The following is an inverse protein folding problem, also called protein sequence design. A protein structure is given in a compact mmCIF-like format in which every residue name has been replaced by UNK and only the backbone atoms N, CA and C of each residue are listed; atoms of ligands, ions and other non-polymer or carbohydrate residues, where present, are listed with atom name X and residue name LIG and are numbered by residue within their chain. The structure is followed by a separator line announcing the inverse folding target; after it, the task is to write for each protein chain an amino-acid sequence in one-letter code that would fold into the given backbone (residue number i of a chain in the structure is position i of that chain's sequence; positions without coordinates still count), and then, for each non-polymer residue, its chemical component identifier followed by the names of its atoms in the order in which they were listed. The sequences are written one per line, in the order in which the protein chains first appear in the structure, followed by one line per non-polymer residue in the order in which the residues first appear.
data_IF_207006079742
#
_entry.id   IF_207006079742
#
_cell.length_a   1.000
_cell.length_b   1.000
_cell.length_c   1.000
_cell.angle_alpha   90.00
_cell.angle_beta   90.00
_cell.angle_gamma   90.00
#
_symmetry.space_group_name_H-M   'P 1'
#
loop_
_entity.id
_entity.type
_entity.pdbx_description
1 polymer ?
#
# COMPACT_ATOMS: atom_id res chain seq x y z
N UNK A 1 16.63 -15.45 -36.50
CA UNK A 1 17.10 -15.37 -34.73
C UNK A 1 16.02 -14.05 -34.43
N UNK A 2 15.79 -12.76 -35.29
CA UNK A 2 15.32 -11.89 -35.07
C UNK A 2 13.23 -12.12 -35.12
N UNK A 3 13.27 -13.11 -35.97
CA UNK A 3 11.76 -12.90 -35.88
C UNK A 3 11.17 -13.89 -34.97
N UNK A 4 11.95 -14.83 -34.00
CA UNK A 4 11.77 -15.40 -32.86
C UNK A 4 11.44 -14.49 -31.36
N UNK A 5 12.50 -13.43 -31.77
CA UNK A 5 12.66 -12.33 -30.48
C UNK A 5 11.28 -11.05 -30.73
N UNK A 6 11.40 -10.90 -31.82
CA UNK A 6 9.93 -9.94 -31.89
C UNK A 6 8.72 -10.77 -31.71
N UNK A 7 8.02 -12.00 -32.00
CA UNK A 7 6.69 -12.48 -31.88
C UNK A 7 5.89 -12.81 -30.12
N UNK A 8 6.89 -13.73 -30.14
CA UNK A 8 6.36 -14.03 -28.87
C UNK A 8 6.79 -13.37 -27.37
N UNK A 9 8.30 -13.54 -27.09
CA UNK A 9 8.72 -12.66 -26.01
C UNK A 9 8.16 -11.41 -25.86
N UNK A 10 8.26 -9.95 -26.88
CA UNK A 10 7.71 -9.29 -27.04
C UNK A 10 6.26 -9.51 -26.09
N UNK A 11 5.37 -9.76 -26.74
CA UNK A 11 3.96 -10.14 -26.27
C UNK A 11 3.93 -10.38 -24.73
N UNK A 12 4.59 -11.77 -24.59
CA UNK A 12 4.81 -11.74 -23.15
C UNK A 12 4.94 -10.51 -22.09
N UNK A 13 6.38 -9.67 -22.66
CA UNK A 13 6.66 -8.53 -21.77
C UNK A 13 5.86 -7.35 -21.33
N UNK A 14 4.93 -7.07 -22.69
CA UNK A 14 4.45 -6.53 -23.16
C UNK A 14 3.19 -6.51 -21.98
N UNK A 15 2.49 -7.39 -22.20
CA UNK A 15 1.08 -7.60 -21.33
C UNK A 15 1.82 -8.22 -19.91
N UNK A 16 2.93 -8.30 -19.75
CA UNK A 16 3.40 -8.34 -18.32
C UNK A 16 3.22 -6.91 -17.67
N UNK A 17 3.88 -6.25 -18.41
CA UNK A 17 3.95 -4.96 -18.26
C UNK A 17 2.63 -4.17 -18.36
N UNK A 18 1.63 -4.15 -18.47
CA UNK A 18 0.20 -4.24 -18.27
C UNK A 18 -0.21 -4.12 -17.03
N UNK A 19 0.04 -5.54 -16.43
CA UNK A 19 -0.10 -6.10 -14.85
C UNK A 19 0.42 -5.31 -14.04
N UNK A 20 1.61 -5.25 -14.20
CA UNK A 20 2.68 -4.77 -13.21
C UNK A 20 2.66 -3.13 -12.96
N UNK A 21 2.20 -2.49 -14.22
CA UNK A 21 2.13 -1.23 -13.87
C UNK A 21 0.55 -0.35 -14.27
N UNK A 22 -0.87 -1.27 -13.74
CA UNK A 22 -1.67 -1.19 -13.97
C UNK A 22 -2.62 -0.27 -13.02
N UNK A 23 -1.81 0.15 -12.00
CA UNK A 23 -2.37 1.10 -10.97
C UNK A 23 -2.33 2.55 -11.83
N UNK A 24 -1.61 2.54 -12.87
CA UNK A 24 -1.65 4.13 -13.40
C UNK A 24 -3.06 4.04 -13.95
N UNK A 25 -3.67 3.62 -14.44
CA UNK A 25 -4.96 3.30 -14.93
C UNK A 25 -6.33 3.22 -14.38
N UNK A 26 -5.90 3.02 -13.37
CA UNK A 26 -7.02 3.24 -11.84
C UNK A 26 -7.52 4.46 -10.94
N UNK A 27 -8.74 4.55 -11.12
CA UNK A 27 -8.91 6.00 -9.73
C UNK A 27 -8.92 5.77 -8.41
N UNK A 28 -8.15 5.81 -7.67
CA UNK A 28 -8.42 5.43 -6.44
C UNK A 28 -9.67 5.73 -5.42
N UNK A 29 -10.47 6.57 -5.83
CA UNK A 29 -12.18 7.42 -5.58
C UNK A 29 -13.17 6.29 -6.04
N UNK A 30 -12.67 5.54 -7.28
CA UNK A 30 -13.93 4.99 -7.23
C UNK A 30 -13.68 3.30 -6.56
N UNK A 31 -12.16 3.10 -6.12
CA UNK A 31 -12.25 1.75 -5.53
C UNK A 31 -12.60 1.94 -3.87
N UNK A 32 -12.58 3.32 -3.63
CA UNK A 32 -13.25 3.83 -2.25
C UNK A 32 -14.76 3.85 -1.96
N UNK A 33 -14.90 4.67 -3.13
CA UNK A 33 -16.72 5.43 -3.23
C UNK A 33 -17.94 4.03 -2.22
N UNK A 34 -17.21 3.10 -3.09
CA UNK A 34 -18.83 2.03 -2.13
C UNK A 34 -18.56 1.91 -1.13
N UNK A 35 -19.12 2.81 0.36
CA UNK A 35 -19.07 2.70 1.36
C UNK A 35 -20.49 1.76 2.37
N UNK A 36 -20.51 2.09 3.52
CA UNK A 36 -21.80 1.61 4.39
C UNK A 36 -21.73 2.65 5.06
N UNK A 37 -22.65 3.12 5.43
CA UNK A 37 -23.34 4.06 6.68
C UNK A 37 -23.69 3.20 7.72
N UNK A 38 -23.75 1.89 7.60
CA UNK A 38 -24.52 1.35 8.74
C UNK A 38 -23.26 1.24 9.70
N UNK A 39 -22.75 2.21 10.70
CA UNK A 39 -21.66 1.90 11.60
C UNK A 39 -21.96 1.34 12.74
N UNK A 40 -23.36 1.59 13.46
CA UNK A 40 -24.03 0.99 14.42
C UNK A 40 -22.97 1.68 15.76
N UNK A 41 -22.62 2.81 15.21
CA UNK A 41 -21.94 2.95 16.56
C UNK A 41 -20.43 2.91 16.63
N UNK A 42 -19.93 1.90 15.80
CA UNK A 42 -18.57 1.64 15.87
C UNK A 42 -17.47 2.84 15.38
N UNK A 43 -16.34 3.30 16.66
CA UNK A 43 -16.09 4.21 16.55
C UNK A 43 -14.45 3.87 17.63
N UNK A 44 -14.02 2.51 16.65
CA UNK A 44 -12.99 1.97 17.18
C UNK A 44 -11.83 2.12 15.89
N UNK A 45 -10.56 1.11 16.38
CA UNK A 45 -9.38 0.81 15.06
C UNK A 45 -9.83 0.02 14.05
N UNK A 46 -10.63 0.23 12.53
CA UNK A 46 -10.43 -1.14 11.59
C UNK A 46 -9.34 -1.12 11.03
N UNK A 47 -8.39 -2.07 10.97
CA UNK A 47 -6.94 -2.58 11.10
C UNK A 47 -7.18 -3.81 10.06
N UNK A 48 -6.60 -3.52 9.03
CA UNK A 48 -6.17 -4.64 7.91
C UNK A 48 -4.77 -5.08 7.83
N UNK A 49 -4.27 -5.67 8.61
CA UNK A 49 -2.55 -5.95 7.87
C UNK A 49 -2.44 -7.38 6.99
N UNK A 50 -0.95 -6.55 7.16
CA UNK A 50 -0.16 -8.04 6.15
C UNK A 50 -0.57 -8.17 4.57
N UNK A 51 -0.91 -7.08 4.06
CA UNK A 51 -1.49 -6.74 2.64
C UNK A 51 -0.28 -6.45 1.81
N UNK A 52 -0.18 -7.70 1.06
CA UNK A 52 1.11 -7.77 0.08
C UNK A 52 1.44 -6.58 -0.53
N UNK A 53 2.50 -6.27 -0.49
CA UNK A 53 3.05 -5.28 -1.41
C UNK A 53 3.99 -5.89 -2.42
N UNK A 54 3.69 -5.41 -3.53
CA UNK A 54 4.77 -5.70 -4.77
C UNK A 54 4.64 -4.42 -5.53
N UNK A 55 5.92 -3.96 -5.57
CA UNK A 55 5.99 -2.59 -6.31
C UNK A 55 7.20 -2.87 -6.94
N UNK A 56 7.41 -1.47 -7.68
CA UNK A 56 9.01 -1.19 -8.36
C UNK A 56 9.56 -0.10 -8.08
N UNK A 57 11.02 0.06 -7.48
CA UNK A 57 12.01 1.39 -7.56
C UNK A 57 11.72 1.90 -8.61
N UNK A 58 11.15 3.50 -8.36
CA UNK A 58 11.24 4.48 -9.58
C UNK A 58 12.51 4.84 -9.85
N UNK A 59 13.57 4.82 -9.50
CA UNK A 59 14.83 4.69 -9.64
C UNK A 59 15.55 3.59 -10.78
N UNK A 60 15.33 2.80 -10.50
CA UNK A 60 16.10 1.43 -10.69
C UNK A 60 15.58 0.47 -11.56
N UNK A 61 13.76 0.64 -11.31
CA UNK A 61 13.34 -0.69 -12.24
C UNK A 61 13.38 -2.64 -11.53
N UNK A 62 13.87 -1.75 -10.12
CA UNK A 62 13.65 -3.81 -9.22
C UNK A 62 12.36 -3.37 -8.28
N UNK A 63 11.93 -4.70 -8.38
CA UNK A 63 10.72 -4.79 -7.44
C UNK A 63 11.44 -4.43 -5.95
N UNK A 64 10.23 -3.81 -5.61
CA UNK A 64 10.14 -3.49 -4.14
C UNK A 64 9.16 -4.92 -3.28
N UNK A 65 9.52 -5.30 -2.58
CA UNK A 65 8.13 -6.25 -2.24
C UNK A 65 8.17 -6.03 -0.72
N UNK A 66 6.61 -6.65 0.26
CA UNK A 66 6.51 -6.27 1.54
C UNK A 66 5.29 -6.51 1.71
N UNK A 67 5.02 -6.04 2.91
CA UNK A 67 3.69 -6.27 3.45
C UNK A 67 3.41 -4.33 4.03
N UNK A 68 2.11 -4.15 3.99
CA UNK A 68 1.27 -3.34 4.21
C UNK A 68 0.26 -3.54 5.35
N UNK A 69 0.38 -2.49 6.82
CA UNK A 69 -0.84 -2.46 7.51
C UNK A 69 -1.53 -1.30 7.27
N UNK A 70 -2.57 -1.24 7.05
CA UNK A 70 -3.67 -0.33 7.13
C UNK A 70 -4.60 -0.20 7.80
N UNK A 71 -4.94 0.90 8.56
CA UNK A 71 -5.66 1.07 9.90
C UNK A 71 -6.30 2.79 9.62
N UNK A 72 -8.04 2.51 9.84
CA UNK A 72 -8.22 3.77 10.27
C UNK A 72 -9.55 3.70 11.41
N UNK A 73 -9.87 4.70 11.97
CA UNK A 73 -10.98 5.09 12.54
C UNK A 73 -12.52 6.12 12.10
N UNK A 74 -13.08 4.74 12.32
CA UNK A 74 -14.45 5.58 11.03
C UNK A 74 -15.05 6.90 11.81
N UNK A 75 -15.68 7.87 11.00
CA UNK A 75 -16.26 9.12 11.43
C UNK A 75 -18.00 8.48 11.45
N UNK A 76 -18.18 8.38 9.89
CA UNK A 76 -20.11 7.81 9.43
C UNK A 76 -19.48 6.92 8.83
N UNK A 77 -18.75 6.74 8.24
CA UNK A 77 -18.75 5.73 7.30
C UNK A 77 -17.88 4.72 7.07
N UNK A 78 -18.11 3.27 6.93
CA UNK A 78 -17.51 2.22 6.34
C UNK A 78 -17.08 1.69 5.37
N UNK A 79 -15.87 0.94 4.86
CA UNK A 79 -15.37 0.77 3.67
C UNK A 79 -15.42 -0.92 4.17
N UNK A 80 -15.56 -1.42 2.68
CA UNK A 80 -15.23 -3.04 2.85
C UNK A 80 -14.17 -3.02 2.89
N UNK A 81 -13.26 -4.42 4.02
CA UNK A 81 -11.66 -4.80 3.53
C UNK A 81 -11.21 -4.61 2.38
N UNK A 82 -11.71 -5.56 1.75
CA UNK A 82 -11.08 -5.42 0.32
C UNK A 82 -10.93 -4.40 -0.60
N UNK A 83 -11.49 -2.95 0.23
CA UNK A 83 -11.16 -1.83 -0.95
C UNK A 83 -9.57 -1.00 -0.56
N UNK A 84 -9.45 -1.59 1.20
CA UNK A 84 -8.16 -0.85 1.62
C UNK A 84 -6.95 -1.84 0.78
N UNK A 85 -7.05 -3.56 0.65
CA UNK A 85 -6.31 -3.95 -0.22
C UNK A 85 -6.09 -3.41 -1.54
N UNK A 86 -6.75 -3.43 -2.02
CA UNK A 86 -7.01 -2.73 -3.65
C UNK A 86 -6.24 -1.38 -3.65
N UNK A 87 -6.71 -0.79 -2.90
CA UNK A 87 -6.09 0.76 -2.86
C UNK A 87 -4.34 0.50 -2.65
N UNK A 88 -3.83 -0.63 -2.05
CA UNK A 88 -2.30 -0.26 -1.45
C UNK A 88 -2.07 -0.95 -2.56
N UNK A 89 -2.86 -2.12 -3.42
CA UNK A 89 -2.59 -2.79 -4.76
C UNK A 89 -2.04 -1.52 -6.05
N UNK A 90 -3.66 -0.95 -6.09
CA UNK A 90 -3.39 0.14 -7.05
C UNK A 90 -2.41 1.28 -7.03
N UNK A 91 -2.00 1.47 -5.56
CA UNK A 91 -0.70 2.44 -5.47
C UNK A 91 0.76 1.32 -5.98
N UNK A 92 0.82 0.57 -5.37
CA UNK A 92 2.14 -0.52 -5.40
C UNK A 92 2.07 -1.35 -6.68
N UNK A 93 1.12 -1.02 -7.84
CA UNK A 93 1.16 -0.61 -9.44
C UNK A 93 1.35 -0.01 -9.64
N UNK A 94 2.92 0.96 -9.42
CA UNK A 94 3.03 1.97 -10.01
C UNK A 94 5.20 2.20 -10.13
N UNK A 95 5.15 2.54 -10.54
CA UNK A 95 6.86 3.09 -10.50
C UNK A 95 6.41 3.97 -8.92
N UNK A 96 7.53 3.54 -7.97
CA UNK A 96 7.62 4.20 -6.75
C UNK A 96 8.95 4.71 -5.79
N UNK A 97 8.26 5.40 -5.29
CA UNK A 97 9.24 5.04 -4.12
C UNK A 97 8.78 5.10 -2.16
N UNK A 98 9.09 4.44 -1.87
CA UNK A 98 8.30 3.73 -0.56
C UNK A 98 7.73 4.79 0.51
N UNK A 99 8.33 5.69 0.27
CA UNK A 99 8.04 7.03 1.24
C UNK A 99 6.29 7.87 0.81
N UNK A 100 6.36 7.90 -0.83
CA UNK A 100 5.45 8.62 -1.64
C UNK A 100 4.11 7.22 -1.18
N UNK A 101 4.46 6.13 -1.90
CA UNK A 101 3.46 5.02 -1.73
C UNK A 101 2.92 5.00 -0.40
N UNK A 102 3.22 5.16 0.66
CA UNK A 102 3.16 5.10 2.09
C UNK A 102 2.34 6.32 2.20
N UNK A 103 2.23 7.26 1.43
CA UNK A 103 1.50 8.81 2.06
C UNK A 103 0.43 8.74 1.01
N UNK A 104 0.66 7.93 -0.12
CA UNK A 104 -0.55 8.25 -1.32
C UNK A 104 -1.48 7.19 -0.83
N UNK A 105 -1.41 5.93 0.08
CA UNK A 105 -2.04 5.48 0.13
C UNK A 105 -3.31 5.68 1.58
N UNK A 106 -2.35 6.54 2.51
CA UNK A 106 -2.65 7.13 3.55
C UNK A 106 -3.93 8.36 3.42
N UNK A 107 -3.49 9.24 2.31
CA UNK A 107 -4.09 10.56 1.97
C UNK A 107 -5.33 10.10 1.15
N UNK A 108 -5.19 8.98 0.23
CA UNK A 108 -6.18 8.62 -0.39
C UNK A 108 -7.67 8.02 -0.31
N UNK A 109 -7.08 7.15 1.17
CA UNK A 109 -8.13 6.60 2.28
C UNK A 109 -8.96 7.63 3.06
N UNK A 110 -8.00 8.79 3.88
CA UNK A 110 -8.12 10.36 4.19
C UNK A 110 -9.38 10.94 3.45
N UNK A 111 -8.67 10.85 1.64
CA UNK A 111 -9.85 12.13 1.53
C UNK A 111 -10.89 11.82 0.68
N UNK A 112 -11.26 10.52 0.91
CA UNK A 112 -12.75 9.64 0.38
C UNK A 112 -13.46 9.57 1.18
N UNK A 113 -13.00 8.55 2.41
CA UNK A 113 -13.63 7.89 3.60
C UNK A 113 -13.93 9.45 4.35
N UNK A 114 -12.76 10.50 4.59
CA UNK A 114 -12.97 11.48 6.25
C UNK A 114 -13.01 10.82 7.29
N UNK A 115 -11.99 9.94 7.11
CA UNK A 115 -12.42 9.52 9.10
C UNK A 115 -11.69 10.14 9.86
N UNK A 116 -11.90 9.51 11.39
CA UNK A 116 -11.64 10.37 12.60
C UNK A 116 -9.43 10.58 12.25
N UNK A 117 -9.53 9.41 11.70
CA UNK A 117 -8.10 9.11 11.11
C UNK A 117 -7.43 8.07 11.02
N UNK A 118 -6.26 8.05 9.62
CA UNK A 118 -5.50 6.94 9.43
C UNK A 118 -4.33 6.72 9.45
N UNK A 119 -4.11 5.35 9.89
CA UNK A 119 -2.12 4.71 9.82
C UNK A 119 -1.82 3.64 8.99
N UNK A 120 -0.83 4.32 7.95
CA UNK A 120 -0.34 3.52 7.16
C UNK A 120 0.98 2.90 8.04
N UNK A 121 1.39 1.83 7.77
CA UNK A 121 2.76 1.53 7.64
C UNK A 121 3.10 0.26 7.06
N UNK A 122 4.22 0.56 5.60
CA UNK A 122 4.95 -0.30 5.04
C UNK A 122 5.93 -0.91 5.42
N UNK A 123 6.13 -1.88 5.55
CA UNK A 123 7.21 -2.71 5.64
C UNK A 123 7.89 -3.60 4.02
N UNK A 124 9.14 -3.48 3.55
CA UNK A 124 9.51 -3.97 2.59
C UNK A 124 11.45 -3.83 2.35
N UNK A 125 11.22 -4.97 1.48
CA UNK A 125 12.87 -5.13 0.92
C UNK A 125 12.63 -4.92 -0.19
N UNK A 126 13.79 -4.05 -0.73
CA UNK A 126 14.04 -3.19 -1.95
C UNK A 126 14.91 -4.10 -2.47
N UNK A 127 14.81 -4.37 -3.83
CA UNK A 127 15.98 -5.46 -4.85
C UNK A 127 17.24 -4.49 -5.16
N UNK A 128 16.62 -3.30 -5.19
CA UNK A 128 17.87 -2.83 -5.33
C UNK A 128 19.27 -2.18 -4.58
N UNK A 129 18.53 -2.67 -3.14
CA UNK A 129 19.93 -2.86 -1.91
C UNK A 129 20.09 -4.36 -1.81
N UNK A 130 19.76 -4.49 -2.62
CA UNK A 130 19.67 -6.45 -2.23
C UNK A 130 20.81 -7.29 -3.02
N UNK A 131 20.51 -7.27 -4.89
CA UNK A 131 20.70 -7.54 -5.74
C UNK A 131 22.17 -6.87 -6.02
N UNK A 132 21.77 -5.80 -5.76
CA UNK A 132 23.02 -4.79 -6.59
C UNK A 132 23.38 -3.58 -5.82
N UNK A 133 24.50 -2.39 -6.04
CA UNK A 133 24.77 -1.87 -4.95
C UNK A 133 25.65 -2.02 -3.33
N UNK A 134 24.49 -1.89 -2.58
CA UNK A 134 25.37 -2.21 -1.04
C UNK A 134 25.16 -3.63 -0.94
N UNK A 135 24.41 -4.43 -1.54
CA UNK A 135 24.33 -5.92 -1.37
C UNK A 135 24.04 -6.14 -0.25
N UNK A 136 22.72 -5.84 0.15
CA UNK A 136 22.46 -6.48 1.87
C UNK A 136 21.40 -7.06 2.11
N UNK A 137 20.97 -8.33 1.71
CA UNK A 137 19.71 -9.12 1.68
C UNK A 137 19.03 -8.75 2.90
N UNK A 138 18.20 -8.97 3.87
CA UNK A 138 16.66 -9.09 4.93
C UNK A 138 16.94 -7.60 5.32
N UNK A 139 17.70 -6.69 4.87
CA UNK A 139 16.98 -5.62 5.23
C UNK A 139 15.78 -4.97 4.32
N UNK A 140 15.15 -4.63 5.85
CA UNK A 140 13.71 -4.09 5.42
C UNK A 140 13.45 -2.51 5.58
N UNK A 141 12.82 -1.49 5.18
CA UNK A 141 12.77 -0.69 5.34
C UNK A 141 11.07 0.08 5.97
N UNK A 142 11.21 0.13 6.85
CA UNK A 142 9.43 0.72 7.51
C UNK A 142 9.27 2.00 7.37
N UNK A 143 8.04 2.38 6.55
CA UNK A 143 7.77 3.76 6.18
C UNK A 143 6.31 4.12 7.07
N UNK A 144 6.09 4.89 7.55
CA UNK A 144 4.79 5.51 8.09
C UNK A 144 3.99 6.41 8.14
N UNK A 145 2.59 7.14 7.62
CA UNK A 145 2.00 7.46 7.74
C UNK A 145 0.63 7.93 8.27
N UNK A 146 1.36 8.82 9.50
CA UNK A 146 -0.27 8.99 10.56
C UNK A 146 -1.56 10.55 10.32
N UNK A 147 -2.45 10.48 10.19
CA UNK A 147 -3.24 11.43 9.89
C UNK A 147 -4.62 11.20 11.18
N UNK A 148 -4.84 12.69 11.26
CA UNK A 148 -5.90 12.75 12.58
C UNK A 148 -5.31 12.43 13.88
N UNK A 149 -6.38 11.86 14.18
CA UNK A 149 -6.43 10.80 15.67
C UNK A 149 -5.09 10.44 15.72
N UNK A 150 -4.81 9.25 14.92
CA UNK A 150 -3.35 8.66 15.19
C UNK A 150 -2.33 9.95 14.93
N UNK A 151 -2.00 10.71 14.60
CA UNK A 151 -0.95 11.72 14.69
C UNK A 151 -0.86 12.50 15.69
N UNK A 152 -2.43 12.75 16.25
CA UNK A 152 -2.54 13.68 17.36
C UNK A 152 -2.50 12.71 18.91
N UNK A 153 -3.12 11.46 18.57
CA UNK A 153 -3.17 10.74 19.96
C UNK A 153 -2.06 9.49 20.05
N UNK A 154 -0.81 9.76 21.45
CA UNK A 154 0.09 8.83 21.59
C UNK A 154 -0.35 7.11 21.87
N UNK A 155 -1.31 7.40 22.23
CA UNK A 155 -1.42 6.54 22.47
C UNK A 155 -2.59 4.88 21.31
N UNK A 156 -3.16 6.01 20.83
CA UNK A 156 -4.16 5.24 19.56
C UNK A 156 -2.74 4.84 18.75
N UNK A 157 -1.64 5.17 18.86
CA UNK A 157 -0.37 5.54 17.79
C UNK A 157 0.15 4.02 18.22
N UNK A 158 0.82 3.85 19.66
CA UNK A 158 0.78 2.98 20.67
C UNK A 158 0.23 1.73 20.27
N UNK A 159 -1.30 1.64 20.18
CA UNK A 159 -2.36 1.17 20.41
C UNK A 159 -2.04 0.06 18.91
N UNK A 160 -1.92 0.93 17.62
CA UNK A 160 -1.81 0.80 16.26
C UNK A 160 -0.64 -0.09 16.56
N UNK A 161 0.42 0.13 16.26
CA UNK A 161 2.20 -0.58 16.67
C UNK A 161 2.11 -1.28 17.41
N UNK A 162 1.23 -1.62 18.46
CA UNK A 162 1.01 -3.08 18.84
C UNK A 162 0.02 -4.35 18.45
N UNK A 163 -0.44 -3.61 17.79
CA UNK A 163 -1.71 -4.75 16.87
C UNK A 163 -1.18 -5.43 15.28
N UNK A 164 0.02 -4.81 15.34
CA UNK A 164 0.72 -5.06 13.80
C UNK A 164 2.07 -5.89 14.11
N UNK A 165 2.89 -5.70 15.30
CA UNK A 165 3.26 -6.58 15.89
C UNK A 165 3.35 -8.07 15.45
N UNK A 166 4.18 -8.71 15.00
CA UNK A 166 3.98 -10.21 14.83
C UNK A 166 4.90 -10.62 15.93
N UNK A 167 3.94 -11.52 16.75
CA UNK A 167 4.43 -12.81 17.59
C UNK A 167 5.92 -13.23 17.00
N UNK A 168 6.58 -13.36 18.26
CA UNK A 168 8.28 -13.79 18.06
C UNK A 168 7.99 -15.49 17.58
#
# INVERSE_FOLDING_TARGET
IEVCLVGSEMCIRDSSYAELFSGYTQNPSEILERTFEETDGYGDIVLLKDIRVESYCEHHLIPITGVAHVAYIPENRVVGISKLARTVELFSKRLQIQEKLTSQVANAINDTLKPKGVAVLIEAEHGCMTTRGVHKPGVNMVTKTLIGCFKENPDLRTEFLSLIKRPA
#
